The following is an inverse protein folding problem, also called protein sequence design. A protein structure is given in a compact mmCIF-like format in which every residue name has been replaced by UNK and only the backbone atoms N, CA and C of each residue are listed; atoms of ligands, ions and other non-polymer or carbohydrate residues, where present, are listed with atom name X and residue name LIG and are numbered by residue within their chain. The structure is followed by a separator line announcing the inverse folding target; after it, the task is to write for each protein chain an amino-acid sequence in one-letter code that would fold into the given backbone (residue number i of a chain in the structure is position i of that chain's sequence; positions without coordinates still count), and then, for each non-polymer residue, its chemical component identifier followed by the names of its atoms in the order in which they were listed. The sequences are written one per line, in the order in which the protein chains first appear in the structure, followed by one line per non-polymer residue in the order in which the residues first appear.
data_IF_641361633390
#
_entry.id   IF_641361633390
#
_cell.length_a   1.000
_cell.length_b   1.000
_cell.length_c   1.000
_cell.angle_alpha   90.00
_cell.angle_beta   90.00
_cell.angle_gamma   90.00
#
_symmetry.space_group_name_H-M   'P 1'
#
loop_
_entity.id
_entity.type
_entity.pdbx_description
1 polymer ?
#
# COMPACT_ATOMS: atom_id res chain seq x y z
N UNK A 1 -49.68 -8.62 -35.04
CA UNK A 1 -48.52 -7.52 -35.07
C UNK A 1 -47.75 -7.86 -33.30
N UNK A 2 -46.72 -8.65 -33.22
CA UNK A 2 -47.23 -8.19 -31.61
C UNK A 2 -45.88 -7.14 -31.24
N UNK A 3 -46.39 -6.02 -31.06
CA UNK A 3 -45.64 -5.05 -30.51
C UNK A 3 -45.18 -5.03 -29.46
N UNK A 4 -43.71 -4.92 -28.89
CA UNK A 4 -43.03 -4.82 -27.94
C UNK A 4 -43.37 -3.76 -27.21
N UNK A 5 -44.18 -4.07 -25.71
CA UNK A 5 -44.71 -2.53 -24.97
C UNK A 5 -43.47 -2.19 -23.98
N UNK A 6 -42.47 -1.23 -24.11
CA UNK A 6 -42.03 -0.79 -23.18
C UNK A 6 -42.60 -0.04 -22.20
N UNK A 7 -43.15 -0.76 -20.92
CA UNK A 7 -43.41 -0.07 -19.51
C UNK A 7 -42.06 0.38 -18.63
N UNK A 8 -42.32 1.91 -18.89
CA UNK A 8 -41.36 2.29 -17.68
C UNK A 8 -42.38 2.74 -16.59
N UNK A 9 -41.77 1.52 -15.59
CA UNK A 9 -42.11 0.99 -14.42
C UNK A 9 -42.41 2.56 -13.06
N UNK A 10 -41.23 2.85 -13.36
CA UNK A 10 -41.22 4.03 -12.07
C UNK A 10 -42.81 5.04 -12.76
N UNK A 11 -42.95 4.84 -14.28
CA UNK A 11 -43.90 6.13 -14.26
C UNK A 11 -45.19 5.86 -14.38
N UNK A 12 -45.53 4.33 -13.96
CA UNK A 12 -46.56 3.18 -14.28
C UNK A 12 -47.33 3.83 -12.84
N UNK A 13 -46.86 4.06 -12.09
CA UNK A 13 -47.10 4.14 -10.47
C UNK A 13 -47.61 2.58 -9.70
N UNK A 14 -46.56 1.40 -10.58
CA UNK A 14 -45.98 0.15 -9.80
C UNK A 14 -44.87 0.27 -8.88
N UNK A 15 -44.35 1.24 -8.47
CA UNK A 15 -43.66 1.45 -7.45
C UNK A 15 -44.43 2.49 -6.54
N UNK A 16 -44.58 2.21 -5.14
CA UNK A 16 -44.77 2.72 -4.25
C UNK A 16 -43.24 3.64 -3.52
N UNK A 17 -43.45 4.56 -3.56
CA UNK A 17 -42.09 5.39 -2.71
C UNK A 17 -42.50 4.71 -1.27
N UNK A 18 -41.96 3.49 -0.41
CA UNK A 18 -42.15 3.58 0.56
C UNK A 18 -40.99 4.08 1.26
N UNK A 19 -41.91 5.05 2.57
CA UNK A 19 -40.93 5.50 3.33
C UNK A 19 -39.90 5.22 4.45
N UNK A 20 -38.33 4.73 4.73
CA UNK A 20 -38.55 3.69 5.46
C UNK A 20 -38.71 4.41 6.59
N UNK A 21 -38.52 2.82 7.83
CA UNK A 21 -39.04 3.22 8.73
C UNK A 21 -37.80 3.42 9.58
N UNK A 22 -38.10 4.08 10.79
CA UNK A 22 -37.32 5.27 11.71
C UNK A 22 -35.59 4.24 11.63
N UNK A 23 -35.88 2.50 11.48
CA UNK A 23 -34.29 2.03 11.94
C UNK A 23 -34.10 1.83 10.77
N UNK A 24 -34.91 1.76 9.32
CA UNK A 24 -33.70 1.81 8.68
C UNK A 24 -33.39 2.76 7.75
N UNK A 25 -33.83 4.12 8.06
CA UNK A 25 -33.18 5.20 8.62
C UNK A 25 -32.09 5.21 9.01
N UNK A 26 -32.28 4.90 10.29
CA UNK A 26 -30.71 5.21 11.28
C UNK A 26 -29.52 4.12 10.76
N UNK A 27 -29.94 2.70 9.82
CA UNK A 27 -29.12 1.66 9.60
C UNK A 27 -28.40 2.45 8.14
N UNK A 28 -29.31 2.84 7.44
CA UNK A 28 -28.31 4.17 6.32
C UNK A 28 -27.44 4.80 6.70
N UNK A 29 -28.05 6.00 7.53
CA UNK A 29 -26.88 6.91 7.93
C UNK A 29 -26.09 6.59 8.60
N UNK A 30 -26.03 5.28 9.05
CA UNK A 30 -24.45 4.64 10.02
C UNK A 30 -23.57 3.75 8.53
N UNK A 31 -23.92 3.17 7.95
CA UNK A 31 -23.60 2.97 6.59
C UNK A 31 -23.03 3.94 6.01
N UNK A 32 -23.96 5.22 5.49
CA UNK A 32 -22.94 6.25 5.08
C UNK A 32 -21.85 6.83 5.82
N UNK A 33 -22.22 6.93 6.82
CA UNK A 33 -21.03 7.59 8.19
C UNK A 33 -19.53 6.24 7.81
N UNK A 34 -19.74 5.17 7.83
CA UNK A 34 -19.08 3.83 7.33
C UNK A 34 -18.39 3.87 6.02
N UNK A 35 -18.98 4.47 5.02
CA UNK A 35 -18.43 4.59 3.51
C UNK A 35 -17.55 5.52 3.83
N UNK A 36 -17.60 6.60 4.61
CA UNK A 36 -16.86 8.12 4.51
C UNK A 36 -15.63 7.78 5.22
N UNK A 37 -15.58 6.91 6.22
CA UNK A 37 -15.03 6.44 7.08
C UNK A 37 -13.76 5.48 6.56
N UNK A 38 -14.66 4.97 5.57
CA UNK A 38 -13.56 3.47 4.76
C UNK A 38 -12.71 4.57 3.84
N UNK A 39 -13.59 5.40 3.06
CA UNK A 39 -12.72 6.38 1.82
C UNK A 39 -11.75 7.32 2.46
N UNK A 40 -10.61 6.51 2.77
CA UNK A 40 -9.35 7.31 3.57
C UNK A 40 -8.96 8.36 2.38
N UNK A 41 -9.19 8.79 1.21
CA UNK A 41 -8.53 8.94 -0.44
C UNK A 41 -6.82 9.26 0.47
N UNK A 42 -6.20 8.28 0.89
CA UNK A 42 -4.54 8.27 1.05
C UNK A 42 -4.05 7.22 0.20
N UNK A 43 -3.06 7.65 -0.94
CA UNK A 43 -1.78 6.84 -1.63
C UNK A 43 -0.85 6.87 -1.12
N UNK A 44 -0.28 5.42 -0.98
CA UNK A 44 1.41 5.29 -0.71
C UNK A 44 2.02 5.74 -1.82
N UNK A 45 2.96 6.13 -1.82
CA UNK A 45 4.10 6.44 -3.02
C UNK A 45 5.45 5.45 -2.49
N UNK A 46 5.08 4.53 -3.03
CA UNK A 46 6.50 3.60 -2.98
C UNK A 46 7.67 3.69 -3.75
N UNK A 47 7.47 5.10 -4.61
CA UNK A 47 8.68 5.52 -5.47
C UNK A 47 8.38 4.34 -7.14
N UNK A 48 8.66 3.17 -6.99
CA UNK A 48 8.03 2.24 -8.45
C UNK A 48 6.61 2.69 -8.64
N UNK A 49 6.04 2.85 -8.20
CA UNK A 49 4.51 2.04 -7.87
C UNK A 49 3.36 3.25 -6.78
N UNK A 50 2.34 3.45 -7.10
CA UNK A 50 1.41 3.85 -6.15
C UNK A 50 0.45 3.04 -5.37
N UNK A 51 0.19 2.97 -4.12
CA UNK A 51 -0.61 1.73 -3.80
C UNK A 51 -1.72 2.80 -2.86
N UNK A 52 -3.23 3.06 -3.48
CA UNK A 52 -4.60 3.68 -2.76
C UNK A 52 -4.70 2.58 -1.85
N UNK A 53 -4.64 3.25 -0.58
CA UNK A 53 -5.34 2.86 0.65
C UNK A 53 -7.10 2.37 0.44
N UNK A 54 -7.53 1.54 -0.18
CA UNK A 54 -8.75 0.90 -0.66
C UNK A 54 -9.57 0.61 0.69
N UNK A 55 -11.13 0.95 -0.13
CA UNK A 55 -12.22 0.16 1.29
C UNK A 55 -11.54 -0.69 1.69
N UNK A 56 -11.48 -1.85 1.06
CA UNK A 56 -11.25 -3.08 1.49
C UNK A 56 -10.44 -3.01 2.32
N UNK A 57 -8.77 -2.74 2.18
CA UNK A 57 -7.53 -2.47 3.16
C UNK A 57 -8.17 -1.93 4.76
N UNK A 58 -9.17 -0.67 4.20
CA UNK A 58 -9.54 0.56 5.34
C UNK A 58 -10.72 -0.61 6.71
N UNK A 59 -11.46 -1.21 5.63
CA UNK A 59 -12.25 -2.02 6.36
C UNK A 59 -11.87 -3.11 7.89
N UNK A 60 -10.36 -3.10 7.63
CA UNK A 60 -9.71 -3.78 8.87
C UNK A 60 -9.28 -2.60 9.46
N UNK A 61 -9.52 -1.52 9.44
CA UNK A 61 -9.45 -0.24 10.61
C UNK A 61 -10.12 0.26 11.47
N UNK A 62 -11.65 -0.43 11.15
CA UNK A 62 -12.62 -0.26 11.69
C UNK A 62 -12.87 -1.24 12.94
N UNK A 63 -13.02 -0.24 14.21
CA UNK A 63 -12.82 -0.48 15.73
C UNK A 63 -14.34 -1.42 15.70
N UNK A 64 -14.42 -3.09 16.22
CA UNK A 64 -15.37 -3.69 16.71
C UNK A 64 -14.94 -4.34 18.24
N UNK A 65 -16.30 -4.20 18.95
CA UNK A 65 -16.43 -4.41 19.93
C UNK A 65 -16.08 -6.53 20.00
N UNK A 66 -16.48 -6.92 21.03
CA UNK A 66 -16.02 -8.06 21.60
C UNK A 66 -17.27 -9.27 20.90
N UNK A 67 -17.97 -8.83 20.26
CA UNK A 67 -19.42 -9.44 19.75
C UNK A 67 -19.51 -9.32 18.04
N UNK A 68 -17.97 -8.26 17.81
CA UNK A 68 -18.21 -8.32 16.07
C UNK A 68 -19.50 -6.33 15.48
N UNK A 69 -19.60 -6.37 16.71
CA UNK A 69 -20.19 -4.78 16.44
C UNK A 69 -19.33 -3.77 16.10
N UNK A 70 -19.95 -2.55 15.08
CA UNK A 70 -18.62 -1.66 15.12
C UNK A 70 -19.01 -0.79 16.55
N UNK A 71 -17.80 -0.38 17.44
CA UNK A 71 -17.89 0.27 18.06
C UNK A 71 -17.44 1.88 18.09
N UNK A 72 -18.74 2.40 18.35
CA UNK A 72 -19.10 4.16 18.47
C UNK A 72 -18.31 4.78 19.63
N UNK A 73 -17.84 6.08 19.34
CA UNK A 73 -17.82 6.78 20.52
C UNK A 73 -18.97 7.60 20.78
N UNK A 74 -19.12 8.49 21.99
CA UNK A 74 -20.55 9.23 22.53
C UNK A 74 -21.22 9.95 21.77
N UNK A 75 -20.59 10.34 20.21
CA UNK A 75 -20.85 10.81 18.77
C UNK A 75 -21.35 10.36 18.24
N UNK A 76 -21.06 8.85 18.34
CA UNK A 76 -21.70 8.46 17.38
C UNK A 76 -20.87 7.77 16.07
N UNK A 77 -19.23 8.15 16.30
CA UNK A 77 -18.50 8.49 15.43
C UNK A 77 -17.86 6.56 15.27
N UNK A 78 -17.26 6.29 13.86
CA UNK A 78 -16.73 5.54 14.18
C UNK A 78 -15.09 5.40 14.72
N UNK A 79 -14.30 4.51 15.58
CA UNK A 79 -13.18 4.31 15.71
C UNK A 79 -11.90 3.78 15.34
N UNK A 80 -11.25 3.88 15.22
CA UNK A 80 -10.14 3.43 14.54
C UNK A 80 -9.31 2.10 15.40
N UNK A 81 -9.20 1.03 14.79
CA UNK A 81 -8.05 0.03 15.15
C UNK A 81 -6.88 0.15 14.99
N UNK A 82 -6.19 0.03 16.11
CA UNK A 82 -4.85 -0.08 15.95
C UNK A 82 -4.43 -1.13 15.64
N UNK A 83 -4.90 -2.46 15.86
CA UNK A 83 -4.45 -3.58 15.52
C UNK A 83 -4.24 -3.63 13.41
N UNK A 84 -5.30 -3.27 13.35
CA UNK A 84 -5.83 -3.54 11.93
C UNK A 84 -4.82 -2.54 11.26
N UNK A 85 -4.38 -1.03 11.64
CA UNK A 85 -3.12 -0.53 11.38
C UNK A 85 -1.72 -0.93 11.16
N UNK A 86 -1.71 -1.71 12.46
CA UNK A 86 -0.43 -2.42 12.53
C UNK A 86 -0.69 -3.56 11.46
N UNK A 87 -1.49 -4.61 11.45
CA UNK A 87 -1.76 -5.59 10.47
C UNK A 87 -1.32 -4.95 9.12
N UNK A 88 -1.79 -3.57 8.76
CA UNK A 88 -1.71 -3.22 7.65
C UNK A 88 -0.16 -2.68 7.42
N UNK A 89 0.59 -2.21 8.29
CA UNK A 89 1.92 -1.52 8.22
C UNK A 89 2.79 -3.01 8.25
N UNK A 90 3.04 -3.94 8.60
CA UNK A 90 3.40 -5.31 8.71
C UNK A 90 3.27 -5.72 7.61
N UNK A 91 2.51 -5.84 6.79
CA UNK A 91 1.77 -6.37 5.16
C UNK A 91 2.79 -5.32 4.15
N UNK A 92 2.89 -4.42 4.60
CA UNK A 92 3.37 -2.81 4.00
C UNK A 92 5.30 -3.05 4.23
N UNK A 93 5.49 -3.61 5.09
CA UNK A 93 6.81 -3.44 5.83
C UNK A 93 7.30 -5.01 5.00
N UNK A 94 7.03 -6.02 5.22
CA UNK A 94 7.13 -6.88 4.45
C UNK A 94 7.31 -7.15 3.04
N UNK A 95 6.51 -6.41 2.21
CA UNK A 95 6.74 -6.47 0.74
C UNK A 95 7.55 -5.90 0.56
N UNK A 96 7.80 -4.55 1.31
CA UNK A 96 8.90 -3.49 0.11
C UNK A 96 10.01 -3.12 1.19
N UNK A 97 10.40 -3.65 2.31
CA UNK A 97 11.24 -3.59 3.20
C UNK A 97 12.65 -4.96 2.09
N UNK A 98 13.95 -4.15 2.31
CA UNK A 98 14.63 -5.21 1.29
C UNK A 98 15.87 -5.62 2.23
N UNK A 99 16.30 -4.73 3.73
CA UNK A 99 17.45 -4.86 4.37
C UNK A 99 17.31 -6.56 4.95
N UNK A 100 18.14 -7.15 4.75
CA UNK A 100 18.48 -8.63 4.96
C UNK A 100 17.63 -9.27 4.65
N UNK A 101 17.18 -9.31 3.68
CA UNK A 101 16.41 -9.67 2.18
C UNK A 101 17.36 -10.26 1.32
N UNK A 102 16.89 -11.60 0.42
CA UNK A 102 17.79 -11.74 -0.81
C UNK A 102 16.99 -11.52 -2.04
N UNK A 103 17.92 -10.80 -2.86
CA UNK A 103 16.90 -10.52 -3.93
C UNK A 103 17.63 -11.25 -5.31
N UNK A 104 17.03 -11.44 -6.13
CA UNK A 104 17.33 -11.44 -7.56
C UNK A 104 18.28 -10.28 -8.58
N UNK A 105 19.36 -10.30 -8.64
CA UNK A 105 19.98 -9.54 -9.90
C UNK A 105 20.58 -9.71 -11.27
N UNK A 106 19.53 -9.52 -12.07
CA UNK A 106 20.54 -9.95 -13.50
C UNK A 106 22.25 -9.46 -13.52
N UNK A 107 23.36 -10.06 -13.81
CA UNK A 107 24.53 -9.65 -13.90
C UNK A 107 24.65 -9.25 -15.07
N UNK A 108 25.43 -8.28 -15.73
CA UNK A 108 26.35 -8.14 -16.73
C UNK A 108 26.43 -8.98 -17.99
N UNK A 109 26.82 -10.88 -17.49
CA UNK A 109 26.96 -11.42 -17.91
C UNK A 109 25.16 -12.18 -18.32
N UNK A 110 24.23 -11.91 -17.87
CA UNK A 110 23.01 -12.79 -18.42
C UNK A 110 22.35 -13.57 -17.43
N UNK A 111 23.89 -13.77 -16.16
CA UNK A 111 23.04 -14.81 -15.20
C UNK A 111 22.17 -13.97 -14.23
N UNK A 112 21.55 -15.02 -13.73
CA UNK A 112 20.42 -14.23 -12.24
C UNK A 112 21.69 -14.93 -11.02
N UNK A 113 21.76 -13.98 -10.29
CA UNK A 113 22.69 -14.07 -9.08
C UNK A 113 21.42 -13.59 -7.82
N UNK A 114 21.65 -14.01 -6.84
CA UNK A 114 20.93 -14.01 -5.67
C UNK A 114 21.95 -12.95 -5.01
N UNK A 115 21.62 -12.05 -4.43
CA UNK A 115 22.12 -10.81 -3.97
C UNK A 115 22.21 -10.78 -2.57
N UNK A 116 21.87 -10.82 -1.34
CA UNK A 116 22.21 -11.07 -0.15
C UNK A 116 22.28 -9.34 0.67
N UNK A 117 21.37 -9.02 0.88
CA UNK A 117 21.52 -7.12 1.80
C UNK A 117 21.50 -7.09 2.60
N UNK A 118 22.93 -7.05 3.41
CA UNK A 118 23.26 -7.24 4.67
C UNK A 118 23.01 -6.11 5.96
N UNK A 119 23.46 -4.99 5.10
CA UNK A 119 23.70 -3.58 5.69
C UNK A 119 22.82 -2.75 4.03
N UNK A 120 22.87 -2.87 3.47
CA UNK A 120 22.26 -1.95 2.35
C UNK A 120 20.42 -2.49 2.44
N UNK A 121 19.83 -1.69 1.44
CA UNK A 121 18.40 -1.86 1.55
C UNK A 121 17.41 -0.62 2.23
N UNK A 122 16.18 -0.76 1.86
CA UNK A 122 15.39 -0.02 2.30
C UNK A 122 14.70 -1.00 3.69
N UNK A 123 14.45 0.09 4.61
CA UNK A 123 13.82 -0.28 6.35
C UNK A 123 12.55 0.70 6.05
N UNK A 124 10.98 0.40 6.23
CA UNK A 124 9.94 1.21 6.88
C UNK A 124 10.17 1.78 8.18
N UNK A 125 10.32 2.82 8.35
CA UNK A 125 9.79 2.92 10.21
C UNK A 125 8.38 2.66 10.23
N UNK A 126 8.16 1.82 10.74
CA UNK A 126 6.56 1.07 11.16
C UNK A 126 5.86 1.95 12.74
N UNK A 127 6.53 2.50 13.37
CA UNK A 127 6.41 3.56 14.37
C UNK A 127 5.99 4.47 13.53
N UNK A 128 6.37 5.48 12.55
CA UNK A 128 5.98 6.60 12.29
C UNK A 128 4.71 5.94 11.59
N UNK A 129 4.82 5.04 10.62
CA UNK A 129 3.70 5.17 9.87
C UNK A 129 2.95 4.62 10.52
N UNK A 130 2.91 4.08 11.68
CA UNK A 130 1.49 3.39 12.56
C UNK A 130 1.04 5.36 12.65
N UNK A 131 1.41 5.71 13.35
CA UNK A 131 1.21 6.97 14.32
C UNK A 131 0.44 8.03 12.93
N UNK A 132 1.09 8.24 11.66
CA UNK A 132 0.48 8.71 10.43
C UNK A 132 -0.72 8.05 9.94
N UNK A 133 -1.01 7.30 10.18
CA UNK A 133 -2.45 6.47 9.71
C UNK A 133 -3.44 7.19 11.25
N UNK A 134 -2.84 6.50 12.11
CA UNK A 134 -3.99 6.95 13.59
C UNK A 134 -4.51 8.67 12.99
N UNK A 135 -3.30 9.65 13.14
CA UNK A 135 -3.58 10.43 12.99
C UNK A 135 -4.43 11.17 11.61
N UNK A 136 -3.70 10.56 10.34
CA UNK A 136 -4.32 10.69 8.86
C UNK A 136 -6.19 10.46 8.85
N UNK A 137 -6.43 9.24 9.77
CA UNK A 137 -8.09 8.95 9.89
C UNK A 137 -8.77 9.78 10.56
N UNK A 138 -7.99 10.02 12.11
CA UNK A 138 -8.30 11.17 12.99
C UNK A 138 -8.94 12.64 12.41
N UNK A 139 -7.90 13.19 11.14
CA UNK A 139 -8.37 13.97 10.75
C UNK A 139 -8.72 14.35 9.27
N UNK A 140 -9.16 12.78 8.55
CA UNK A 140 -9.50 12.78 7.76
C UNK A 140 -8.65 12.81 6.20
N UNK A 141 -7.08 12.70 6.60
CA UNK A 141 -6.51 13.39 5.38
C UNK A 141 -6.61 12.40 4.21
N UNK A 142 -6.67 13.45 3.03
CA UNK A 142 -6.48 12.52 1.86
C UNK A 142 -5.40 13.59 0.89
N UNK A 143 -4.11 12.42 0.73
CA UNK A 143 -3.19 13.16 0.28
C UNK A 143 -2.22 11.72 -0.76
N UNK A 144 -1.42 11.81 -1.07
CA UNK A 144 -0.30 11.10 -1.57
C UNK A 144 0.66 10.94 -0.47
N UNK A 145 0.92 10.37 0.43
CA UNK A 145 1.65 9.64 1.16
C UNK A 145 3.15 9.31 1.01
N UNK A 146 4.43 9.51 0.71
CA UNK A 146 5.67 8.95 1.23
C UNK A 146 5.49 8.26 2.53
N UNK A 147 5.95 7.19 2.23
CA UNK A 147 6.41 6.55 3.58
C UNK A 147 7.32 7.14 4.42
N UNK A 148 7.46 6.77 6.15
CA UNK A 148 8.78 7.07 6.68
C UNK A 148 9.76 6.05 6.87
N UNK A 149 10.99 6.33 6.48
CA UNK A 149 11.99 4.92 6.06
C UNK A 149 12.87 5.28 7.51
N UNK A 150 13.22 4.03 8.40
CA UNK A 150 14.31 3.97 8.99
C UNK A 150 15.53 3.59 8.32
N UNK A 151 15.77 3.15 7.21
CA UNK A 151 16.35 3.25 6.59
C UNK A 151 16.21 3.32 4.92
N UNK A 152 17.09 4.43 3.77
CA UNK A 152 16.30 4.11 2.37
C UNK A 152 17.66 3.61 1.52
N UNK A 153 16.96 2.99 0.89
CA UNK A 153 17.48 2.43 -0.42
C UNK A 153 17.74 3.91 -1.61
N UNK A 154 19.25 3.20 -2.42
CA UNK A 154 19.45 4.26 -3.71
C UNK A 154 18.14 4.84 -4.66
N UNK A 155 17.36 3.87 -4.63
CA UNK A 155 15.73 4.12 -4.84
C UNK A 155 14.46 3.57 -4.16
N UNK A 156 13.55 4.01 -4.20
CA UNK A 156 12.27 3.54 -3.42
C UNK A 156 11.67 2.69 -4.20
N UNK A 157 11.35 1.53 -3.72
CA UNK A 157 10.70 0.11 -4.18
C UNK A 157 11.44 -1.09 -3.70
N UNK A 158 10.57 -2.31 -4.64
CA UNK A 158 11.22 -3.37 -4.09
C UNK A 158 12.60 -3.92 -5.31
N UNK A 159 12.98 -3.45 -5.73
CA UNK A 159 14.26 -3.07 -6.59
C UNK A 159 15.04 -1.49 -5.92
N UNK A 160 15.98 -1.38 -5.26
CA UNK A 160 16.30 -0.31 -4.66
C UNK A 160 17.58 -0.01 -4.91
N UNK A 161 18.33 -0.68 -5.45
CA UNK A 161 19.84 -0.71 -6.34
C UNK A 161 19.53 0.51 -7.29
N UNK A 162 18.58 0.28 -8.67
CA UNK A 162 18.26 0.67 -9.43
C UNK A 162 19.09 0.68 -10.46
N UNK A 163 19.43 1.99 -11.30
CA UNK A 163 20.30 1.06 -12.51
C UNK A 163 21.40 2.18 -12.17
N UNK A 164 21.97 2.56 -11.22
CA UNK A 164 23.39 3.26 -11.50
C UNK A 164 23.96 2.45 -10.31
N UNK A 165 24.89 1.49 -10.47
CA UNK A 165 25.57 0.60 -9.70
C UNK A 165 26.86 -0.09 -10.16
N UNK A 166 27.91 -0.73 -9.16
CA UNK A 166 28.87 -1.28 -9.63
C UNK A 166 28.62 -2.74 -9.26
N UNK A 167 29.25 -3.39 -10.70
CA UNK A 167 29.12 -4.90 -10.46
C UNK A 167 30.54 -5.51 -10.14
N UNK A 168 30.83 -6.76 -9.19
CA UNK A 168 32.28 -6.83 -9.11
C UNK A 168 32.03 -8.51 -9.45
N UNK A 169 32.29 -8.80 -10.69
CA UNK A 169 32.67 -10.22 -11.58
C UNK A 169 33.86 -11.05 -10.96
N UNK A 170 33.72 -11.17 -9.64
CA UNK A 170 35.06 -12.38 -8.57
C UNK A 170 35.31 -13.54 -9.76
N UNK A 171 34.35 -13.93 -10.18
CA UNK A 171 34.83 -15.22 -10.78
C UNK A 171 35.17 -15.13 -12.17
N UNK A 172 35.02 -13.68 -12.52
CA UNK A 172 35.83 -13.47 -13.85
C UNK A 172 36.93 -12.28 -13.95
N UNK A 173 37.14 -12.04 -12.69
CA UNK A 173 38.11 -11.11 -12.12
C UNK A 173 37.50 -9.37 -13.07
N UNK A 174 36.22 -9.39 -13.35
CA UNK A 174 35.58 -8.20 -14.13
C UNK A 174 35.02 -7.13 -12.54
N UNK A 175 35.43 -5.92 -13.44
CA UNK A 175 34.33 -4.54 -12.68
C UNK A 175 33.72 -4.21 -13.83
N UNK A 176 32.24 -4.18 -13.59
CA UNK A 176 31.58 -3.46 -14.34
C UNK A 176 31.02 -1.84 -13.51
N UNK A 177 30.63 -0.48 -14.27
CA UNK A 177 29.62 0.41 -13.69
C UNK A 177 28.70 0.99 -14.39
N UNK A 178 28.23 0.99 -14.22
CA UNK A 178 26.82 1.69 -14.48
C UNK A 178 26.29 2.92 -14.00
N UNK A 179 25.63 3.74 -15.10
CA UNK A 179 24.99 4.48 -14.34
C UNK A 179 23.72 5.02 -15.13
N UNK A 180 22.82 5.18 -14.40
CA UNK A 180 21.48 5.56 -15.49
C UNK A 180 21.11 4.21 -16.61
N UNK A 181 21.54 3.09 -16.23
CA UNK A 181 21.51 1.70 -16.95
C UNK A 181 21.79 1.82 -18.27
N UNK A 182 23.46 2.87 -18.55
CA UNK A 182 24.50 3.08 -19.12
C UNK A 182 25.63 1.99 -18.54
N UNK A 183 26.53 1.07 -19.49
CA UNK A 183 28.01 0.70 -18.65
C UNK A 183 28.46 1.79 -19.40
N UNK A 184 29.26 2.35 -18.26
CA UNK A 184 30.95 3.34 -18.54
C UNK A 184 31.75 2.55 -18.40
N UNK A 185 32.13 1.55 -17.72
CA UNK A 185 33.13 1.23 -17.60
C UNK A 185 33.27 -0.59 -17.68
N UNK A 186 33.84 -1.27 -17.86
CA UNK A 186 34.80 -2.28 -18.29
C UNK A 186 36.11 -2.59 -17.68
N UNK A 187 36.24 -3.22 -16.84
CA UNK A 187 37.82 -3.17 -16.73
C UNK A 187 38.20 -4.44 -15.67
N UNK A 188 39.39 -5.05 -16.20
CA UNK A 188 40.08 -5.96 -15.35
C UNK A 188 40.68 -6.12 -13.99
N UNK A 189 39.84 -6.24 -12.95
CA UNK A 189 40.61 -6.17 -11.16
C UNK A 189 41.03 -7.33 -11.38
N UNK A 190 41.47 -7.23 -9.59
CA UNK A 190 42.25 -8.34 -8.80
C UNK A 190 41.13 -8.32 -7.57
N UNK A 191 40.47 -9.09 -6.95
CA UNK A 191 40.06 -9.59 -5.89
C UNK A 191 40.90 -10.59 -5.25
N UNK A 192 41.41 -9.87 -4.09
CA UNK A 192 41.53 -11.04 -3.23
C UNK A 192 40.71 -11.84 -2.76
N UNK A 193 42.02 -12.85 -2.01
CA UNK A 193 40.98 -14.15 -1.20
C UNK A 193 40.74 -13.92 -0.12
#
# INVERSE_FOLDING_TARGET
KNGDYIVEMAKSGAYVDIEPTPKQAETRKLWEKLQKFLDSGIIYDMGAEQIPLTKDKTSGFVLLDGNGDFWLNEKGDFQVDTKGIEAFVEELASEYNTVDTTLSFEATKGETVMVKYVTYGTELDKEAEKEYLKNAFANRVKEVHTPSYVKEGYVRGKNDIGDTYIEVDMGNQKLYAYKEGQLLLETDIVTGN
#
